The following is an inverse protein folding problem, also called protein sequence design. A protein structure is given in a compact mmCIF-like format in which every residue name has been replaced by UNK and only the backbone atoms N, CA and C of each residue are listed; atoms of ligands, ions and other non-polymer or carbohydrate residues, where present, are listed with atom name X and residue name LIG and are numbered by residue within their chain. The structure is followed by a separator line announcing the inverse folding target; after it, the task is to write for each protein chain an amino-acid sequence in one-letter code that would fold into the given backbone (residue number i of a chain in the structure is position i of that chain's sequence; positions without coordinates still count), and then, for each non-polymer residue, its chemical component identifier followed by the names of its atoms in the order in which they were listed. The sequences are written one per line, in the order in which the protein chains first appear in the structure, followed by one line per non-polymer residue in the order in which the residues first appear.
data_IF_803967806570
#
_entry.id   IF_803967806570
#
_cell.length_a   1.000
_cell.length_b   1.000
_cell.length_c   1.000
_cell.angle_alpha   90.00
_cell.angle_beta   90.00
_cell.angle_gamma   90.00
#
_symmetry.space_group_name_H-M   'P 1'
#
loop_
_entity.id
_entity.type
_entity.pdbx_description
1 polymer ?
#
# COMPACT_ATOMS: atom_id res chain seq x y z
N UNK A 1 -5.30 28.14 13.81
CA UNK A 1 -5.71 27.01 14.76
C UNK A 1 -4.17 26.00 14.41
N UNK A 2 -3.99 25.91 16.31
CA UNK A 2 -3.02 25.11 16.52
C UNK A 2 -1.66 24.53 15.64
N UNK A 3 -0.50 25.00 15.46
CA UNK A 3 0.38 25.38 16.54
C UNK A 3 0.79 24.30 17.44
N UNK A 4 1.98 23.54 16.94
CA UNK A 4 2.66 23.52 18.17
C UNK A 4 4.53 23.00 17.10
N UNK A 5 5.52 23.83 17.76
CA UNK A 5 7.07 23.35 17.28
C UNK A 5 7.02 23.11 18.76
N UNK A 6 8.49 22.26 19.06
CA UNK A 6 9.33 22.25 20.10
C UNK A 6 9.19 21.08 20.99
N UNK A 7 10.16 20.58 21.16
CA UNK A 7 11.47 20.87 22.07
C UNK A 7 12.01 19.14 22.13
N UNK A 8 13.81 19.61 22.18
CA UNK A 8 14.77 18.70 22.56
C UNK A 8 14.71 17.98 24.26
N UNK A 9 14.61 17.01 23.98
CA UNK A 9 14.84 16.50 25.51
C UNK A 9 15.64 15.56 25.80
N UNK A 10 17.14 15.83 26.83
CA UNK A 10 17.90 15.15 26.93
C UNK A 10 17.95 13.84 27.50
N UNK A 11 18.55 12.96 27.38
CA UNK A 11 19.64 11.63 28.33
C UNK A 11 18.88 11.53 29.94
N UNK A 12 18.47 10.24 30.02
CA UNK A 12 18.41 9.23 30.87
C UNK A 12 19.22 7.78 30.69
N UNK A 13 19.98 7.54 30.98
CA UNK A 13 20.65 6.37 30.90
C UNK A 13 19.94 6.07 31.98
N UNK A 14 19.05 4.87 31.89
CA UNK A 14 18.54 3.77 32.87
C UNK A 14 19.20 2.04 32.64
N UNK A 15 20.53 2.00 32.99
CA UNK A 15 20.97 0.77 33.14
C UNK A 15 19.86 -0.13 33.79
N UNK A 16 18.73 -1.02 33.13
CA UNK A 16 18.31 -2.54 33.18
C UNK A 16 19.42 -3.54 33.35
N UNK A 17 20.04 -3.67 34.26
CA UNK A 17 20.72 -5.09 34.71
C UNK A 17 19.53 -5.83 35.46
N UNK A 18 18.36 -6.74 34.70
CA UNK A 18 17.78 -7.77 35.33
C UNK A 18 18.05 -8.86 34.66
N UNK A 19 18.64 -9.85 35.42
CA UNK A 19 18.65 -11.47 35.37
C UNK A 19 17.75 -11.46 36.14
N UNK A 20 16.32 -12.46 36.16
CA UNK A 20 15.58 -12.95 36.95
C UNK A 20 14.31 -13.18 35.95
N UNK A 21 14.20 -14.39 35.21
CA UNK A 21 12.75 -14.70 34.47
C UNK A 21 11.80 -14.97 35.71
N UNK A 22 10.97 -13.85 34.75
CA UNK A 22 9.76 -13.49 35.24
C UNK A 22 8.58 -12.39 33.77
N UNK A 23 8.68 -13.83 32.91
CA UNK A 23 8.16 -12.63 31.76
C UNK A 23 6.68 -12.74 31.78
N UNK A 24 6.30 -11.78 32.39
CA UNK A 24 5.10 -10.98 31.85
C UNK A 24 4.57 -9.81 31.10
N UNK A 25 5.80 -9.35 30.92
CA UNK A 25 5.58 -8.31 29.82
C UNK A 25 5.57 -8.79 28.60
N UNK A 26 4.65 -9.25 28.19
CA UNK A 26 3.59 -9.37 26.81
C UNK A 26 3.94 -8.11 26.43
N UNK A 27 5.52 -7.63 25.55
CA UNK A 27 5.41 -6.23 24.59
C UNK A 27 4.58 -7.53 23.53
N UNK A 28 3.51 -5.98 22.79
CA UNK A 28 3.10 -6.52 21.74
C UNK A 28 3.16 -6.71 20.88
N UNK A 29 3.84 -7.81 19.83
CA UNK A 29 4.22 -8.65 18.47
C UNK A 29 3.64 -7.93 17.74
N UNK A 30 4.23 -6.75 16.93
CA UNK A 30 3.81 -6.43 15.88
C UNK A 30 3.75 -7.23 14.80
N UNK A 31 2.74 -7.17 13.63
CA UNK A 31 2.43 -7.85 12.90
C UNK A 31 3.68 -7.36 11.44
N UNK A 32 4.00 -8.67 10.62
CA UNK A 32 5.02 -8.23 9.67
C UNK A 32 4.33 -8.32 8.24
N UNK A 33 3.08 -8.86 8.19
CA UNK A 33 2.03 -8.76 7.10
C UNK A 33 2.16 -7.07 6.53
N UNK A 34 2.23 -7.83 4.98
CA UNK A 34 2.84 -6.32 4.31
C UNK A 34 2.26 -6.70 2.71
N UNK A 35 0.55 -7.18 2.31
CA UNK A 35 0.93 -7.64 1.23
C UNK A 35 -0.43 -7.17 0.48
N UNK A 36 -0.44 -7.13 -0.76
CA UNK A 36 -2.03 -6.12 -1.19
C UNK A 36 -2.66 -7.31 -1.65
N UNK A 37 -3.90 -7.15 -1.06
CA UNK A 37 -4.60 -7.90 -1.26
C UNK A 37 -6.24 -8.25 -1.85
N UNK A 38 -5.84 -6.30 -2.17
CA UNK A 38 -6.85 -6.44 -3.47
C UNK A 38 -6.32 -4.79 -3.99
N UNK A 39 -6.83 -4.67 -5.58
CA UNK A 39 -6.37 -4.07 -5.91
C UNK A 39 -7.38 -3.69 -7.50
N UNK A 40 -8.06 -2.69 -7.55
CA UNK A 40 -9.06 -2.19 -8.46
C UNK A 40 -9.25 -0.81 -9.24
N UNK A 41 -9.97 -0.57 -10.36
CA UNK A 41 -10.48 0.67 -10.50
C UNK A 41 -11.51 0.52 -10.72
N UNK A 42 -12.26 1.32 -9.37
CA UNK A 42 -13.92 1.50 -9.17
C UNK A 42 -14.54 2.35 -10.97
N UNK A 43 -15.33 1.85 -11.32
CA UNK A 43 -15.74 2.69 -12.19
C UNK A 43 -16.64 4.45 -11.89
N UNK A 44 -16.96 4.07 -10.60
CA UNK A 44 -17.36 5.80 -9.89
C UNK A 44 -16.34 6.38 -9.52
N UNK A 45 -15.21 6.28 -9.86
CA UNK A 45 -13.74 7.03 -9.85
C UNK A 45 -13.18 7.33 -10.64
N UNK A 46 -13.61 6.51 -11.67
CA UNK A 46 -12.41 6.48 -12.96
C UNK A 46 -13.19 7.14 -14.24
N UNK A 47 -13.07 8.18 -14.90
CA UNK A 47 -13.80 8.40 -15.58
C UNK A 47 -13.42 7.29 -17.02
N UNK A 48 -14.24 6.95 -17.56
CA UNK A 48 -13.73 5.97 -19.07
C UNK A 48 -14.48 4.30 -18.44
N UNK A 49 -14.60 4.07 -17.36
CA UNK A 49 -15.10 3.01 -17.21
C UNK A 49 -16.30 2.69 -16.88
N UNK A 50 -17.15 1.24 -17.24
CA UNK A 50 -18.77 0.89 -17.26
C UNK A 50 -19.25 0.41 -15.89
N UNK A 51 -17.78 -0.36 -15.68
CA UNK A 51 -17.57 -1.34 -14.50
C UNK A 51 -16.74 -0.96 -13.75
N UNK A 52 -16.59 -2.38 -12.63
CA UNK A 52 -15.18 -2.06 -11.67
C UNK A 52 -13.88 -3.13 -12.74
N UNK A 53 -13.09 -2.76 -12.80
CA UNK A 53 -11.69 -3.73 -12.64
C UNK A 53 -10.99 -3.78 -11.36
N UNK A 54 -11.44 -5.05 -11.41
CA UNK A 54 -10.32 -5.85 -10.31
C UNK A 54 -8.85 -6.06 -11.22
N UNK A 55 -8.04 -5.79 -10.55
CA UNK A 55 -6.25 -6.11 -10.76
C UNK A 55 -5.87 -7.71 -10.41
N UNK A 56 -4.94 -8.20 -11.60
CA UNK A 56 -4.82 -9.61 -11.35
C UNK A 56 -3.43 -9.03 -10.31
N UNK A 57 -3.26 -10.01 -9.09
CA UNK A 57 -2.17 -9.91 -8.45
C UNK A 57 -1.55 -11.30 -8.38
N UNK A 58 -0.18 -11.44 -8.11
CA UNK A 58 0.89 -12.23 -7.89
C UNK A 58 1.54 -11.82 -6.72
N UNK A 59 1.05 -12.27 -5.65
CA UNK A 59 1.95 -11.91 -4.13
C UNK A 59 3.16 -12.51 -4.59
N UNK A 60 3.94 -13.49 -5.43
CA UNK A 60 5.13 -14.03 -4.98
C UNK A 60 5.75 -13.45 -5.87
N UNK A 61 5.40 -13.52 -7.34
CA UNK A 61 6.54 -12.20 -7.95
C UNK A 61 6.38 -10.60 -7.70
N UNK A 62 5.12 -10.62 -6.69
CA UNK A 62 5.51 -8.54 -6.27
C UNK A 62 4.93 -7.91 -7.92
N UNK A 63 3.79 -9.02 -8.41
CA UNK A 63 3.19 -7.91 -9.74
C UNK A 63 1.92 -7.85 -9.58
N UNK A 64 1.26 -6.95 -10.04
CA UNK A 64 -0.20 -6.24 -10.33
C UNK A 64 -0.38 -6.06 -11.80
N UNK A 65 -1.22 -6.93 -12.12
CA UNK A 65 -1.64 -5.79 -13.87
C UNK A 65 -3.51 -6.07 -13.55
N UNK A 66 -3.47 -5.25 -14.70
CA UNK A 66 -5.02 -5.30 -15.10
C UNK A 66 -4.90 -4.41 -16.31
N UNK A 67 -6.26 -4.80 -17.10
CA UNK A 67 -6.73 -4.60 -18.70
C UNK A 67 -7.49 -3.82 -18.43
N UNK A 68 -7.74 -2.14 -18.77
CA UNK A 68 -8.51 -1.18 -19.32
C UNK A 68 -9.56 -1.11 -20.29
N UNK A 69 -10.73 -0.85 -20.64
CA UNK A 69 -11.39 -0.53 -21.99
C UNK A 69 -10.27 0.42 -22.41
N UNK A 70 -10.34 0.25 -24.03
CA UNK A 70 -9.53 1.27 -24.84
C UNK A 70 -10.47 2.58 -24.83
N UNK A 71 -9.67 3.25 -24.87
CA UNK A 71 -9.44 5.12 -24.37
C UNK A 71 -9.35 5.26 -23.16
N UNK A 72 -9.64 4.68 -22.17
CA UNK A 72 -9.46 4.77 -20.65
C UNK A 72 -7.84 5.75 -20.85
N UNK A 73 -8.26 6.70 -19.97
CA UNK A 73 -6.95 7.77 -19.65
C UNK A 73 -6.57 7.17 -18.45
N UNK A 74 -4.81 6.83 -18.79
CA UNK A 74 -4.04 5.98 -17.69
C UNK A 74 -3.62 7.08 -17.15
N UNK A 75 -3.38 8.42 -17.36
CA UNK A 75 -2.71 9.73 -16.82
C UNK A 75 -3.19 10.02 -15.01
N UNK A 76 -4.38 9.48 -14.85
CA UNK A 76 -5.36 10.24 -13.76
C UNK A 76 -6.08 9.19 -13.26
N UNK A 77 -6.01 8.21 -13.34
CA UNK A 77 -6.50 6.76 -12.56
C UNK A 77 -6.75 7.07 -10.89
N UNK A 78 -7.53 6.37 -10.20
CA UNK A 78 -7.65 6.63 -8.79
C UNK A 78 -7.52 4.69 -8.70
N UNK A 79 -7.19 4.29 -8.24
CA UNK A 79 -6.80 2.95 -7.68
C UNK A 79 -7.91 2.65 -6.38
N UNK A 80 -8.16 1.55 -6.27
CA UNK A 80 -8.71 1.24 -4.62
C UNK A 80 -7.72 0.08 -4.32
N UNK A 81 -7.65 0.47 -3.43
CA UNK A 81 -6.07 -0.44 -2.77
C UNK A 81 -6.63 -1.12 -1.16
N UNK A 82 -6.60 -2.51 -1.05
CA UNK A 82 -6.16 -3.13 0.10
C UNK A 82 -5.48 -3.63 0.76
N UNK A 83 -5.12 -3.45 1.95
CA UNK A 83 -3.84 -4.21 2.09
C UNK A 83 -3.57 -5.25 3.28
N UNK A 84 -2.73 -5.99 3.70
CA UNK A 84 -2.94 -6.31 5.02
C UNK A 84 -3.25 -5.67 6.30
N UNK A 85 -3.72 -6.65 7.20
CA UNK A 85 -4.37 -5.33 8.68
C UNK A 85 -3.17 -4.97 8.91
N UNK A 86 -3.07 -3.26 9.97
CA UNK A 86 -2.34 -2.41 10.45
C UNK A 86 -0.83 -2.66 9.30
N UNK A 87 -1.26 -2.70 8.14
CA UNK A 87 0.07 -1.86 6.69
C UNK A 87 -0.84 -0.64 6.23
N UNK A 88 0.29 -0.45 5.72
CA UNK A 88 -0.05 1.17 5.15
C UNK A 88 0.75 0.59 4.15
N UNK A 89 -0.05 1.33 2.56
CA UNK A 89 0.47 1.49 1.12
C UNK A 89 0.88 2.82 0.29
N UNK A 90 1.78 3.00 0.04
CA UNK A 90 2.33 4.29 -1.02
C UNK A 90 2.98 4.00 -2.43
N UNK A 91 1.68 5.01 -3.11
CA UNK A 91 1.11 5.67 -3.17
C UNK A 91 -0.19 5.28 -2.46
N UNK A 92 -0.98 6.43 -1.86
CA UNK A 92 -2.24 5.57 -1.15
C UNK A 92 -3.18 5.35 -1.74
N UNK A 93 -4.18 4.27 -1.63
CA UNK A 93 -5.55 4.36 -1.86
C UNK A 93 -5.65 5.54 -2.46
N UNK A 94 -6.70 5.47 -3.77
CA UNK A 94 -7.72 6.76 -4.31
C UNK A 94 -6.73 8.06 -4.68
N UNK A 95 -5.53 7.73 -4.29
CA UNK A 95 -4.58 9.13 -4.97
C UNK A 95 -4.24 8.40 -6.46
N UNK A 96 -4.91 10.15 -7.50
CA UNK A 96 -4.90 9.93 -9.02
C UNK A 96 -3.17 9.66 -8.76
N UNK A 97 -2.75 8.79 -10.09
CA UNK A 97 -1.47 8.19 -10.46
C UNK A 97 -1.60 8.03 -11.71
N UNK A 98 -0.74 8.12 -12.34
CA UNK A 98 -0.26 8.22 -13.72
C UNK A 98 0.08 6.85 -14.27
N UNK A 99 -0.35 6.05 -14.81
CA UNK A 99 0.18 4.27 -15.31
C UNK A 99 0.35 4.32 -16.57
N UNK A 100 0.72 5.50 -17.28
CA UNK A 100 1.59 5.52 -18.56
C UNK A 100 2.88 4.42 -18.44
N UNK A 101 3.52 4.13 -17.60
CA UNK A 101 4.88 3.58 -17.39
C UNK A 101 3.91 2.80 -15.84
N UNK A 102 4.74 1.69 -15.77
CA UNK A 102 4.64 0.86 -14.53
C UNK A 102 5.00 1.64 -13.12
N UNK A 103 4.42 1.35 -12.30
CA UNK A 103 4.51 1.79 -11.09
C UNK A 103 4.84 1.08 -9.57
N UNK A 104 5.99 1.48 -8.97
CA UNK A 104 5.98 0.68 -7.62
C UNK A 104 5.20 0.95 -6.42
N UNK A 105 4.18 0.43 -5.93
CA UNK A 105 3.76 0.81 -4.81
C UNK A 105 4.50 -0.43 -3.60
N UNK A 106 4.88 0.47 -2.90
CA UNK A 106 5.34 -0.07 -1.59
C UNK A 106 4.43 -0.29 -0.20
N UNK A 107 4.45 -1.29 0.05
CA UNK A 107 3.56 -1.88 1.62
C UNK A 107 4.76 -1.86 2.89
N UNK A 108 4.10 -1.22 3.32
CA UNK A 108 5.01 -1.34 5.05
C UNK A 108 4.27 -2.08 6.09
N UNK A 109 4.36 -2.93 6.81
CA UNK A 109 3.63 -3.78 7.73
C UNK A 109 3.82 -2.86 8.90
N UNK A 110 3.25 -3.22 9.71
CA UNK A 110 3.25 -2.64 11.46
C UNK A 110 4.73 -2.93 11.72
N UNK A 111 5.41 -3.90 11.93
CA UNK A 111 6.88 -4.04 12.08
C UNK A 111 7.66 -3.25 11.44
N UNK A 112 7.33 -2.32 10.51
CA UNK A 112 8.36 -1.53 9.52
C UNK A 112 8.61 -2.15 8.68
N UNK A 113 8.77 -3.34 8.29
CA UNK A 113 9.52 -4.24 7.20
C UNK A 113 8.56 -4.12 6.04
N UNK A 114 9.35 -3.82 5.07
CA UNK A 114 8.34 -3.61 3.70
C UNK A 114 8.33 -4.26 2.26
N UNK A 115 7.25 -4.20 1.45
CA UNK A 115 6.96 -5.40 0.73
C UNK A 115 6.73 -4.05 -0.99
N UNK A 116 7.54 -4.30 -1.85
CA UNK A 116 6.95 -3.22 -3.16
C UNK A 116 6.71 -4.68 -4.34
N UNK A 117 5.55 -3.97 -4.62
CA UNK A 117 4.73 -4.55 -5.77
C UNK A 117 4.79 -3.36 -7.73
N UNK A 118 5.33 -4.07 -8.56
CA UNK A 118 5.47 -3.64 -9.95
C UNK A 118 3.86 -3.43 -10.35
N UNK A 119 3.24 -2.54 -10.61
CA UNK A 119 2.15 -2.06 -11.29
C UNK A 119 1.85 -1.95 -12.27
N UNK A 120 1.43 -2.68 -13.51
CA UNK A 120 1.53 -2.34 -14.94
C UNK A 120 -0.58 -2.62 -15.30
N UNK A 121 -0.64 -1.39 -16.12
CA UNK A 121 -1.41 -0.87 -16.62
C UNK A 121 -1.66 -1.23 -18.08
N UNK A 122 -2.42 -1.44 -18.76
CA UNK A 122 -2.61 -1.41 -20.53
C UNK A 122 -4.16 -1.44 -20.47
N UNK A 123 -4.18 -0.64 -21.44
CA UNK A 123 -5.58 -0.07 -22.30
C UNK A 123 -5.63 -1.20 -23.38
N UNK A 124 -5.77 -2.12 -23.67
CA UNK A 124 -6.48 -3.11 -25.28
C UNK A 124 -7.16 -2.81 -25.64
N UNK A 125 -6.99 -3.04 -26.92
CA UNK A 125 -8.53 -3.19 -27.77
C UNK A 125 -9.10 -4.66 -27.87
N UNK A 126 -10.05 -4.92 -27.10
CA UNK A 126 -11.18 -6.00 -27.03
C UNK A 126 -11.69 -5.86 -28.77
N UNK A 127 -10.20 -6.86 -29.66
CA UNK A 127 -10.68 -6.97 -30.93
C UNK A 127 -11.95 -8.37 -30.78
N UNK A 128 -13.62 -7.91 -31.18
CA UNK A 128 -14.22 -8.71 -31.29
C UNK A 128 -13.99 -9.94 -32.15
#
# INVERSE_FOLDING_TARGET
MKKMSMLLVAMFLVIVSCNKDDDNNKVPVKSSDKEITAFSFLAGDNDGLSKDIKASIDSKAKTIKAELPTGTTLTKLKPTITVSEDANVSPKSKVITDFTKAIVYTVTAEDETTSKYTVTITATKNNE
#
